data_IF_099907917507
#
_entry.id   IF_099907917507
#
_cell.length_a   1.000
_cell.length_b   1.000
_cell.length_c   1.000
_cell.angle_alpha   90.00
_cell.angle_beta   90.00
_cell.angle_gamma   90.00
#
_symmetry.space_group_name_H-M   'P 1'
#
loop_
_entity.id
_entity.type
_entity.pdbx_description
1 polymer ?
#
# COMPACT_ATOMS: atom_id res chain seq x y z
N UNK A 1 34.49 65.72 -100.10
CA UNK A 1 33.94 64.41 -100.13
C UNK A 1 34.54 64.47 -98.64
N UNK A 2 33.47 64.03 -97.60
CA UNK A 2 33.16 63.52 -96.72
C UNK A 2 32.40 62.80 -95.71
N UNK A 3 33.20 61.58 -95.77
CA UNK A 3 32.40 60.18 -95.27
C UNK A 3 32.10 59.94 -93.78
N UNK A 4 30.94 60.27 -94.19
CA UNK A 4 29.89 60.03 -92.20
C UNK A 4 29.93 58.86 -91.53
N UNK A 5 30.68 58.22 -90.70
CA UNK A 5 30.61 56.98 -90.40
C UNK A 5 29.42 56.87 -89.25
N UNK A 6 28.66 55.63 -89.40
CA UNK A 6 27.71 55.40 -88.76
C UNK A 6 27.62 55.10 -87.42
N UNK A 7 26.97 55.88 -86.02
CA UNK A 7 27.32 55.30 -84.68
C UNK A 7 26.40 54.24 -84.34
N UNK A 8 27.15 52.87 -84.08
CA UNK A 8 26.76 52.12 -83.34
C UNK A 8 26.00 52.20 -82.43
N UNK A 9 24.82 51.86 -82.11
CA UNK A 9 24.03 52.22 -81.21
C UNK A 9 24.21 50.37 -79.81
N UNK A 10 24.31 50.95 -78.59
CA UNK A 10 24.66 50.32 -77.62
C UNK A 10 23.52 49.31 -77.40
N UNK A 11 23.52 48.15 -76.85
CA UNK A 11 22.09 47.32 -76.95
C UNK A 11 22.13 47.60 -75.02
N UNK A 12 20.50 47.92 -75.00
CA UNK A 12 19.90 48.52 -73.90
C UNK A 12 20.34 47.11 -72.73
N UNK A 13 20.78 47.18 -71.67
CA UNK A 13 21.18 45.88 -70.46
C UNK A 13 19.58 45.69 -70.22
N UNK A 14 19.41 44.20 -70.13
CA UNK A 14 18.00 43.37 -69.82
C UNK A 14 17.81 43.50 -68.07
N UNK A 15 17.32 44.36 -67.46
CA UNK A 15 16.45 44.19 -66.37
C UNK A 15 16.63 42.88 -65.89
N UNK A 16 16.92 42.72 -64.56
CA UNK A 16 16.96 41.45 -63.75
C UNK A 16 15.32 41.46 -63.74
N UNK A 17 14.97 40.05 -64.23
CA UNK A 17 13.34 39.45 -63.45
C UNK A 17 13.53 39.29 -62.53
N UNK A 18 13.00 40.02 -61.12
CA UNK A 18 12.93 39.13 -59.97
C UNK A 18 11.56 38.29 -59.85
N UNK A 19 12.32 37.22 -59.87
CA UNK A 19 11.79 35.92 -59.69
C UNK A 19 11.23 35.35 -58.85
N UNK A 20 9.61 35.93 -58.31
CA UNK A 20 8.90 35.84 -57.28
C UNK A 20 8.79 34.38 -57.14
N UNK A 21 9.49 33.90 -55.85
CA UNK A 21 9.31 32.18 -55.24
C UNK A 21 7.69 32.03 -54.99
N UNK A 22 6.88 31.90 -55.84
CA UNK A 22 5.95 31.29 -55.78
C UNK A 22 6.30 29.77 -55.01
N UNK A 23 6.23 30.28 -53.40
CA UNK A 23 6.18 28.92 -52.36
C UNK A 23 4.89 28.38 -52.85
N UNK A 24 4.80 26.64 -53.49
CA UNK A 24 3.69 26.65 -53.78
C UNK A 24 2.45 26.23 -52.72
N UNK A 25 1.55 26.63 -52.83
CA UNK A 25 0.46 26.24 -51.17
C UNK A 25 0.17 25.01 -51.42
N UNK A 26 0.30 24.19 -51.85
CA UNK A 26 0.52 22.45 -52.05
C UNK A 26 1.04 22.15 -51.23
N UNK A 27 3.06 22.37 -51.15
CA UNK A 27 3.56 22.25 -50.29
C UNK A 27 3.09 22.62 -48.55
N UNK A 28 2.77 23.94 -48.73
CA UNK A 28 2.12 24.08 -47.16
C UNK A 28 0.69 23.46 -46.83
N UNK A 29 -0.06 23.28 -47.39
CA UNK A 29 -1.04 22.20 -47.03
C UNK A 29 -0.42 20.59 -46.93
N UNK A 30 0.11 19.90 -47.61
CA UNK A 30 0.33 18.91 -47.00
C UNK A 30 1.41 18.62 -45.61
N UNK A 31 2.25 19.88 -45.47
CA UNK A 31 2.74 20.17 -43.82
C UNK A 31 1.88 20.40 -42.89
N UNK A 32 0.85 20.86 -43.37
CA UNK A 32 -0.63 21.40 -42.33
C UNK A 32 -1.79 19.87 -42.10
N UNK A 33 -1.41 19.00 -42.95
CA UNK A 33 -1.88 18.33 -42.84
C UNK A 33 -1.49 17.28 -41.87
N UNK A 34 -0.11 16.94 -41.69
CA UNK A 34 0.90 15.99 -41.05
C UNK A 34 1.22 16.70 -39.78
N UNK A 35 1.17 18.38 -39.32
CA UNK A 35 1.41 18.88 -38.13
C UNK A 35 0.60 19.05 -37.25
N UNK A 36 -0.42 19.31 -37.98
CA UNK A 36 -2.13 19.46 -37.29
C UNK A 36 -2.79 17.99 -36.28
N UNK A 37 -2.89 16.41 -36.49
CA UNK A 37 -2.98 16.52 -35.38
C UNK A 37 -1.73 15.74 -34.26
N UNK A 38 -0.35 16.15 -34.52
CA UNK A 38 0.70 16.91 -33.61
C UNK A 38 0.06 17.19 -32.70
N UNK A 39 -0.24 19.12 -33.07
CA UNK A 39 -0.27 19.98 -32.46
C UNK A 39 -1.57 19.73 -31.14
N UNK A 40 -2.58 18.82 -31.78
CA UNK A 40 -3.33 18.63 -31.12
C UNK A 40 -3.06 17.79 -29.64
N UNK A 41 -2.34 16.95 -30.13
CA UNK A 41 -1.99 15.54 -29.33
C UNK A 41 -1.11 16.49 -28.57
N UNK A 42 -0.15 17.44 -28.78
CA UNK A 42 0.36 17.90 -27.75
C UNK A 42 -0.32 19.05 -27.15
N UNK A 43 -1.14 19.84 -27.62
CA UNK A 43 -2.23 20.96 -27.02
C UNK A 43 -3.17 19.94 -25.90
N UNK A 44 -3.62 18.71 -26.04
CA UNK A 44 -4.43 18.00 -25.36
C UNK A 44 -3.58 17.55 -24.37
N UNK A 45 -1.96 17.45 -24.37
CA UNK A 45 -1.02 16.97 -23.49
C UNK A 45 -0.98 18.09 -22.43
N UNK A 46 -0.35 18.93 -22.64
CA UNK A 46 -0.19 20.26 -22.58
C UNK A 46 -1.31 20.62 -21.26
N UNK A 47 -2.34 19.95 -22.46
CA UNK A 47 -3.61 21.04 -21.58
C UNK A 47 -3.79 20.00 -19.97
N UNK A 48 -4.00 18.76 -20.46
CA UNK A 48 -3.94 17.41 -19.25
C UNK A 48 -3.16 18.54 -17.94
N UNK A 49 -1.59 18.36 -18.48
CA UNK A 49 -0.41 18.46 -17.65
C UNK A 49 -0.87 19.87 -17.21
N UNK A 50 -1.26 21.10 -17.80
CA UNK A 50 -1.54 22.48 -17.01
C UNK A 50 -2.91 22.05 -15.82
N UNK A 51 -3.98 21.21 -15.90
CA UNK A 51 -4.99 21.37 -15.22
C UNK A 51 -4.29 20.49 -14.17
N UNK A 52 -3.42 18.91 -14.28
CA UNK A 52 -2.75 18.43 -12.97
C UNK A 52 -2.18 19.33 -12.29
N UNK A 53 -1.45 20.28 -12.68
CA UNK A 53 -0.44 20.34 -12.25
C UNK A 53 -0.82 22.49 -11.65
N UNK A 54 -1.76 22.78 -12.16
CA UNK A 54 -2.67 23.94 -11.63
C UNK A 54 -3.72 23.51 -9.91
N UNK A 55 -4.07 22.30 -10.40
CA UNK A 55 -5.02 21.44 -9.15
C UNK A 55 -3.72 20.78 -8.03
N UNK A 56 -2.71 21.47 -7.83
CA UNK A 56 -1.63 21.40 -6.69
C UNK A 56 -0.89 19.89 -7.13
N UNK A 57 -0.48 19.34 -8.46
CA UNK A 57 0.13 18.39 -8.60
C UNK A 57 -0.51 17.17 -8.85
N UNK A 58 0.34 15.72 -8.96
CA UNK A 58 -0.02 15.15 -10.04
C UNK A 58 -0.64 14.26 -8.51
N UNK A 59 -0.08 13.99 -7.04
CA UNK A 59 -0.37 13.22 -5.67
C UNK A 59 -1.91 14.20 -5.62
N UNK A 60 -1.92 15.70 -5.66
CA UNK A 60 -3.24 15.68 -5.24
C UNK A 60 -4.51 15.04 -6.21
N UNK A 61 -4.29 14.84 -7.77
CA UNK A 61 -4.88 14.56 -8.65
C UNK A 61 -5.12 13.23 -8.20
N UNK A 62 -3.83 11.93 -8.13
CA UNK A 62 -4.18 10.70 -7.51
C UNK A 62 -4.76 10.74 -6.14
N UNK A 63 -4.78 11.64 -4.97
CA UNK A 63 -5.45 11.63 -3.95
C UNK A 63 -6.72 11.53 -4.36
N UNK A 64 -7.31 13.11 -5.41
CA UNK A 64 -9.07 13.20 -5.96
C UNK A 64 -9.53 11.54 -6.41
N UNK A 65 -8.76 10.97 -7.34
CA UNK A 65 -9.39 9.93 -8.01
C UNK A 65 -9.45 8.94 -6.88
N UNK A 66 -8.74 8.14 -6.04
CA UNK A 66 -9.05 7.58 -5.12
C UNK A 66 -10.08 8.05 -4.16
N UNK A 67 -9.96 9.01 -3.74
CA UNK A 67 -11.66 9.23 -2.59
C UNK A 67 -12.55 8.66 -3.96
N UNK A 68 -12.46 9.44 -4.64
CA UNK A 68 -13.82 9.57 -5.73
C UNK A 68 -13.92 7.58 -5.94
N UNK A 69 -12.90 6.98 -6.37
CA UNK A 69 -13.03 5.65 -6.30
C UNK A 69 -13.48 5.09 -5.26
N UNK A 70 -13.01 5.36 -3.76
CA UNK A 70 -13.53 4.79 -2.57
C UNK A 70 -15.35 5.17 -2.39
N UNK A 71 -15.16 6.26 -2.98
CA UNK A 71 -17.24 6.63 -3.03
C UNK A 71 -17.73 5.93 -3.82
N UNK A 72 -17.76 5.66 -5.16
CA UNK A 72 -17.96 4.83 -5.94
C UNK A 72 -17.89 2.97 -5.07
N UNK A 73 -17.24 2.79 -4.61
CA UNK A 73 -17.26 1.66 -4.46
C UNK A 73 -18.35 1.55 -2.81
N UNK A 74 -18.88 2.43 -1.99
CA UNK A 74 -19.50 2.54 -1.40
C UNK A 74 -21.09 2.58 -1.95
N UNK A 75 -20.97 2.95 -3.26
CA UNK A 75 -22.41 2.92 -3.59
C UNK A 75 -22.41 1.74 -4.33
N UNK A 76 -21.19 0.45 -4.86
CA UNK A 76 -21.39 -0.49 -5.05
C UNK A 76 -21.65 -1.59 -3.69
N UNK A 77 -22.07 -1.27 -2.71
CA UNK A 77 -21.79 -1.84 -1.28
C UNK A 77 -20.82 -2.80 -1.14
N UNK A 78 -19.49 -2.35 -1.62
CA UNK A 78 -18.10 -2.52 -0.97
C UNK A 78 -18.02 -1.49 0.32
N UNK A 79 -18.30 -1.65 1.86
CA UNK A 79 -17.84 -1.60 2.71
C UNK A 79 -18.21 -2.38 4.18
N UNK A 80 -17.37 -2.09 5.13
CA UNK A 80 -17.51 -2.95 6.29
C UNK A 80 -18.67 -3.26 7.20
N UNK A 81 -19.46 -4.25 6.56
CA UNK A 81 -20.30 -4.94 7.36
C UNK A 81 -20.24 -5.57 8.73
N UNK A 82 -19.50 -6.60 8.72
CA UNK A 82 -19.02 -7.41 9.91
C UNK A 82 -17.98 -7.83 9.80
N UNK A 83 -16.87 -7.97 11.17
CA UNK A 83 -15.79 -8.80 11.45
C UNK A 83 -16.07 -9.78 12.07
N UNK A 84 -15.66 -11.24 11.54
CA UNK A 84 -15.75 -12.13 12.12
C UNK A 84 -14.02 -12.62 12.85
N UNK A 85 -14.11 -12.76 14.06
CA UNK A 85 -12.93 -13.38 14.88
C UNK A 85 -13.32 -14.48 15.01
N UNK A 86 -12.08 -15.65 14.82
CA UNK A 86 -12.20 -17.14 15.32
C UNK A 86 -11.45 -17.10 16.41
N UNK A 87 -11.21 -18.62 17.23
CA UNK A 87 -10.07 -18.78 18.08
C UNK A 87 -9.92 -17.70 19.61
N UNK A 88 -10.86 -17.20 19.52
CA UNK A 88 -10.87 -16.04 20.83
C UNK A 88 -11.15 -16.33 21.82
N UNK A 89 -10.11 -17.00 23.20
CA UNK A 89 -10.24 -17.40 24.13
C UNK A 89 -9.83 -16.26 25.57
N UNK A 90 -8.57 -16.06 25.42
CA UNK A 90 -7.87 -15.44 26.16
C UNK A 90 -8.02 -13.84 26.31
N UNK A 91 -7.75 -12.96 25.13
CA UNK A 91 -7.76 -11.76 24.51
C UNK A 91 -9.23 -11.32 25.07
N UNK A 92 -9.63 -9.88 25.33
CA UNK A 92 -10.44 -8.83 24.74
C UNK A 92 -11.24 -9.05 23.92
N UNK A 93 -12.15 -9.04 23.45
CA UNK A 93 -13.02 -9.22 22.62
C UNK A 93 -12.85 -7.61 21.91
N UNK A 94 -13.26 -6.42 22.62
CA UNK A 94 -12.80 -5.07 22.34
C UNK A 94 -11.48 -4.67 22.44
N UNK A 95 -10.48 -5.02 22.97
CA UNK A 95 -9.06 -5.10 22.38
C UNK A 95 -8.92 -5.35 21.09
N UNK A 96 -9.17 -6.78 20.58
CA UNK A 96 -9.26 -7.18 19.50
C UNK A 96 -9.76 -6.59 18.40
N UNK A 97 -10.88 -5.91 18.58
CA UNK A 97 -11.84 -5.03 17.65
C UNK A 97 -11.06 -4.19 17.46
N UNK A 98 -10.45 -3.55 18.78
CA UNK A 98 -9.89 -1.68 18.36
C UNK A 98 -8.83 -1.92 17.85
N UNK A 99 -7.63 -2.94 18.01
CA UNK A 99 -6.56 -3.78 17.08
C UNK A 99 -6.58 -3.68 15.56
N UNK A 100 -7.85 -4.22 15.39
CA UNK A 100 -8.29 -4.29 13.84
C UNK A 100 -8.60 -3.17 13.55
N UNK A 101 -9.59 -2.46 14.12
CA UNK A 101 -9.92 -1.27 13.39
C UNK A 101 -10.41 -0.91 12.38
N UNK A 102 -11.41 -1.81 12.26
CA UNK A 102 -12.02 -1.85 11.57
C UNK A 102 -13.41 -1.07 11.66
N UNK A 103 -14.07 -0.15 11.18
CA UNK A 103 -15.50 0.48 11.34
C UNK A 103 -16.06 0.44 10.16
N UNK A 104 -17.53 -0.05 10.75
CA UNK A 104 -18.81 -0.43 10.19
C UNK A 104 -18.91 1.05 9.38
N UNK A 105 -19.17 0.40 7.78
CA UNK A 105 -19.59 1.76 6.87
C UNK A 105 -18.72 1.84 6.26
N UNK A 106 -17.27 2.03 6.54
CA UNK A 106 -16.19 2.30 5.59
C UNK A 106 -15.88 1.53 4.22
N UNK A 107 -15.26 2.02 3.70
CA UNK A 107 -14.67 1.39 2.19
C UNK A 107 -14.16 0.18 2.40
N UNK A 108 -14.02 -0.65 2.34
CA UNK A 108 -13.64 -2.27 2.54
C UNK A 108 -11.97 -2.20 1.95
N UNK A 109 -12.07 -1.17 0.57
CA UNK A 109 -11.08 -1.39 -0.15
C UNK A 109 -10.15 -0.94 0.28
N UNK A 110 -10.12 0.48 1.39
CA UNK A 110 -9.13 1.20 2.27
C UNK A 110 -9.06 0.46 3.27
N UNK A 111 -9.33 -0.54 3.70
CA UNK A 111 -9.01 -1.12 5.05
C UNK A 111 -8.21 -2.07 4.80
N UNK A 112 -6.79 -1.76 5.53
CA UNK A 112 -5.48 -2.73 5.23
C UNK A 112 -5.36 -3.65 6.45
N UNK A 113 -4.88 -5.08 5.99
CA UNK A 113 -5.33 -6.28 6.34
C UNK A 113 -3.39 -6.27 6.97
N UNK A 114 -2.70 -5.94 6.64
CA UNK A 114 -1.36 -5.63 7.22
C UNK A 114 -1.41 -4.92 8.25
N UNK A 115 -1.90 -3.93 8.28
CA UNK A 115 -1.43 -3.02 9.29
C UNK A 115 -2.23 -3.69 10.84
N UNK A 116 -3.76 -3.75 10.32
CA UNK A 116 -4.39 -4.63 11.31
C UNK A 116 -3.92 -5.70 12.15
N UNK A 117 -3.19 -6.70 11.31
CA UNK A 117 -2.69 -7.73 11.69
C UNK A 117 -1.29 -7.51 12.33
N UNK A 118 -0.31 -6.61 12.04
CA UNK A 118 0.29 -5.72 12.69
C UNK A 118 0.14 -5.18 14.60
N UNK A 119 -0.92 -4.25 14.33
CA UNK A 119 -1.52 -3.91 15.74
C UNK A 119 -1.89 -4.99 16.41
N UNK A 120 -2.56 -6.10 16.15
CA UNK A 120 -2.89 -7.82 17.04
C UNK A 120 -2.12 -8.02 17.37
N UNK A 121 -0.47 -8.31 16.93
CA UNK A 121 0.53 -8.85 17.35
C UNK A 121 1.53 -7.85 18.54
N UNK A 122 0.50 -7.03 19.08
CA UNK A 122 0.65 -6.00 19.70
C UNK A 122 0.08 -6.59 21.12
N UNK A 123 -0.49 -7.06 21.29
CA UNK A 123 -1.60 -7.53 22.05
C UNK A 123 -1.11 -8.53 22.96
N UNK A 124 -0.86 -8.76 23.97
CA UNK A 124 -0.18 -9.56 25.00
C UNK A 124 -0.29 -10.76 24.57
N UNK A 125 -1.61 -11.46 24.46
CA UNK A 125 -2.34 -12.95 24.52
C UNK A 125 -2.36 -13.37 23.00
N UNK A 126 -1.57 -12.59 21.66
CA UNK A 126 -1.65 -12.93 20.14
C UNK A 126 -0.30 -13.16 20.08
N UNK A 127 0.14 -14.59 19.66
CA UNK A 127 0.81 -15.18 19.12
C UNK A 127 1.37 -14.92 17.37
N UNK A 128 -0.48 -14.95 16.68
CA UNK A 128 0.32 -14.85 15.38
C UNK A 128 -1.62 -14.36 15.11
N UNK A 129 -1.22 -13.70 13.81
CA UNK A 129 -2.81 -13.56 13.22
C UNK A 129 -3.05 -13.90 11.41
N UNK A 130 -3.93 -13.91 11.06
CA UNK A 130 -4.33 -13.68 9.59
C UNK A 130 -5.49 -13.16 9.63
N UNK A 131 -5.58 -11.81 9.03
CA UNK A 131 -6.59 -10.84 8.85
C UNK A 131 -6.54 -11.09 6.75
N UNK A 132 -7.79 -10.93 6.78
CA UNK A 132 -8.30 -11.06 4.84
C UNK A 132 -9.58 -10.63 4.98
N UNK A 133 -9.67 -9.67 4.13
CA UNK A 133 -10.93 -9.15 3.20
C UNK A 133 -11.41 -9.97 2.41
N UNK A 134 -13.07 -10.51 3.08
CA UNK A 134 -13.96 -11.11 2.12
C UNK A 134 -14.65 -10.01 1.56
N UNK A 135 -14.46 -9.55 0.69
CA UNK A 135 -15.49 -9.07 -0.49
C UNK A 135 -16.85 -9.56 -0.80
N UNK A 136 -18.10 -8.75 -0.71
CA UNK A 136 -18.12 -7.78 -0.46
C UNK A 136 -17.91 -6.46 0.33
N UNK A 137 -18.03 -7.30 1.74
CA UNK A 137 -18.57 -6.40 3.47
C UNK A 137 -18.05 -6.96 4.55
N UNK A 138 -16.72 -8.03 3.87
CA UNK A 138 -16.78 -8.99 5.50
C UNK A 138 -15.46 -8.97 5.82
N UNK A 139 -14.64 -8.49 6.63
CA UNK A 139 -13.57 -8.71 7.31
C UNK A 139 -13.43 -10.36 8.36
N UNK A 140 -11.78 -11.20 7.73
CA UNK A 140 -12.31 -12.21 8.54
C UNK A 140 -10.71 -12.12 9.21
N UNK A 141 -10.67 -12.50 10.87
CA UNK A 141 -9.40 -12.74 11.73
C UNK A 141 -9.42 -13.52 12.60
N UNK A 142 -8.50 -14.66 12.39
CA UNK A 142 -8.06 -15.85 12.82
C UNK A 142 -6.66 -15.69 13.34
N UNK A 143 -7.34 -16.02 14.89
CA UNK A 143 -6.37 -15.35 16.11
C UNK A 143 -5.78 -17.07 16.24
N UNK A 144 -4.08 -16.86 16.52
CA UNK A 144 -3.44 -17.73 17.31
C UNK A 144 -2.95 -17.04 18.12
N UNK A 145 -3.74 -17.96 19.62
CA UNK A 145 -3.52 -16.78 20.78
C UNK A 145 -2.48 -17.52 21.41
N UNK A 146 -1.41 -17.27 22.47
CA UNK A 146 -0.87 -17.98 23.45
C UNK A 146 -1.37 -18.73 24.66
N UNK A 147 -0.47 -20.02 24.89
CA UNK A 147 -1.02 -20.47 25.41
C UNK A 147 0.28 -20.30 26.77
N UNK A 148 -0.10 -19.91 27.72
CA UNK A 148 0.87 -20.33 29.00
C UNK A 148 0.82 -21.30 29.32
N UNK A 149 2.41 -21.68 29.57
CA UNK A 149 2.53 -23.09 29.93
C UNK A 149 3.71 -23.49 31.58
N UNK A 150 4.39 -22.19 31.15
CA UNK A 150 5.41 -22.63 32.95
C UNK A 150 5.90 -20.77 32.78
N UNK A 151 6.16 -20.79 34.29
CA UNK A 151 6.63 -19.54 34.70
C UNK A 151 8.03 -19.77 34.75
N UNK A 152 8.89 -18.16 33.92
CA UNK A 152 10.48 -18.38 33.86
C UNK A 152 10.77 -17.20 34.77
N UNK A 153 11.61 -17.84 35.68
CA UNK A 153 12.51 -16.98 36.61
C UNK A 153 13.76 -16.88 35.92
N UNK A 154 13.99 -15.52 35.85
CA UNK A 154 15.43 -14.89 35.95
C UNK A 154 15.74 -13.61 36.60
N UNK A 155 16.97 -13.47 37.24
CA UNK A 155 17.18 -12.73 38.16
C UNK A 155 16.05 -11.93 39.01
N UNK A 156 15.02 -12.98 39.79
CA UNK A 156 14.76 -12.52 40.60
C UNK A 156 13.19 -12.48 40.17
N UNK A 157 13.06 -12.07 38.56
CA UNK A 157 11.88 -11.62 38.03
C UNK A 157 11.28 -12.78 37.48
N UNK A 158 10.02 -13.03 37.86
CA UNK A 158 9.07 -14.30 37.64
C UNK A 158 7.87 -13.56 35.97
N UNK A 159 8.13 -14.55 34.52
CA UNK A 159 7.60 -13.84 34.06
C UNK A 159 6.54 -15.11 33.06
N UNK A 160 5.56 -14.86 32.92
CA UNK A 160 4.92 -15.84 32.06
C UNK A 160 5.58 -16.49 30.52
N UNK A 161 5.42 -18.18 30.11
CA UNK A 161 6.31 -18.58 28.81
C UNK A 161 5.09 -18.85 28.34
N UNK A 162 5.21 -19.07 26.83
CA UNK A 162 4.47 -20.05 26.29
C UNK A 162 5.25 -21.40 25.92
N UNK A 163 4.08 -22.06 25.42
CA UNK A 163 4.94 -23.36 24.69
C UNK A 163 6.23 -23.39 23.75
N UNK A 164 6.61 -22.13 23.09
CA UNK A 164 7.79 -21.88 22.31
C UNK A 164 8.74 -21.98 23.39
N UNK A 165 8.43 -21.19 24.63
CA UNK A 165 9.23 -20.35 25.49
C UNK A 165 10.01 -19.15 25.27
N UNK A 166 8.71 -18.68 24.28
CA UNK A 166 8.69 -16.47 24.07
C UNK A 166 8.30 -16.06 25.39
N UNK A 167 8.51 -15.34 26.28
CA UNK A 167 7.52 -14.37 27.32
C UNK A 167 6.14 -13.91 26.79
N UNK A 168 5.34 -14.00 27.60
CA UNK A 168 3.80 -13.46 27.17
C UNK A 168 4.14 -11.99 27.75
N UNK A 169 4.54 -10.76 27.00
CA UNK A 169 4.36 -9.46 27.37
C UNK A 169 3.31 -8.91 28.77
N UNK A 170 3.81 -8.09 29.09
CA UNK A 170 2.58 -7.45 30.43
C UNK A 170 1.72 -8.56 30.68
N UNK A 171 1.78 -9.94 31.18
CA UNK A 171 1.00 -10.43 31.64
C UNK A 171 1.65 -10.73 33.44
N UNK A 172 1.26 -10.71 34.32
CA UNK A 172 1.36 -10.42 35.49
C UNK A 172 1.53 -12.31 35.94
N UNK A 173 2.69 -12.59 36.53
CA UNK A 173 2.45 -13.89 37.21
C UNK A 173 1.78 -14.85 38.21
N UNK A 174 1.10 -13.72 39.08
CA UNK A 174 0.42 -14.11 39.84
C UNK A 174 -1.02 -15.04 40.28
N UNK A 175 -1.60 -15.06 38.71
CA UNK A 175 -2.84 -15.73 38.19
C UNK A 175 -2.15 -16.74 37.97
N UNK A 176 -0.88 -17.69 37.67
CA UNK A 176 -0.57 -18.58 37.04
C UNK A 176 -0.15 -19.73 38.06
N UNK A 177 0.17 -19.72 39.45
CA UNK A 177 0.99 -20.29 40.32
C UNK A 177 0.89 -21.90 40.62
N UNK A 178 0.19 -22.40 39.24
CA UNK A 178 -0.32 -24.19 39.18
C UNK A 178 0.81 -24.08 38.19
N UNK A 179 1.36 -23.26 36.82
CA UNK A 179 2.18 -23.42 36.37
C UNK A 179 3.55 -23.92 36.79
N UNK A 180 4.43 -25.10 36.02
CA UNK A 180 5.67 -25.02 36.47
C UNK A 180 6.97 -23.36 36.75
N UNK A 181 7.58 -24.00 37.37
CA UNK A 181 8.58 -22.69 37.38
C UNK A 181 10.05 -23.18 36.82
N UNK A 182 10.45 -22.26 35.86
CA UNK A 182 11.87 -22.71 35.17
C UNK A 182 12.27 -22.04 35.98
N UNK A 183 13.79 -22.15 36.26
CA UNK A 183 14.98 -21.26 36.95
C UNK A 183 16.10 -20.81 36.05
N UNK A 184 16.72 -19.93 35.83
CA UNK A 184 18.02 -19.83 34.91
C UNK A 184 17.84 -19.62 33.93
N UNK A 185 19.29 -18.45 33.75
CA UNK A 185 19.27 -18.33 32.07
C UNK A 185 18.84 -19.49 31.13
N UNK A 186 18.59 -19.40 29.74
CA UNK A 186 18.49 -19.95 28.94
C UNK A 186 17.66 -21.36 29.28
N UNK A 187 16.43 -21.39 30.36
CA UNK A 187 15.66 -22.61 30.86
C UNK A 187 14.48 -22.31 29.94
N UNK A 188 13.98 -21.11 29.77
CA UNK A 188 12.64 -20.75 28.53
C UNK A 188 13.51 -21.72 26.98
N UNK A 189 13.90 -21.76 27.07
CA UNK A 189 14.41 -22.45 25.47
C UNK A 189 14.59 -24.17 25.78
N UNK A 190 14.00 -24.50 26.59
CA UNK A 190 13.89 -26.08 27.13
C UNK A 190 12.56 -26.09 27.39
N UNK A 191 11.69 -25.41 27.98
CA UNK A 191 10.42 -25.29 27.97
C UNK A 191 9.40 -26.80 27.42
N UNK A 192 9.78 -26.71 26.02
CA UNK A 192 9.43 -28.02 25.13
C UNK A 192 9.72 -29.14 25.13
N UNK A 193 10.78 -29.60 25.31
CA UNK A 193 11.23 -30.67 26.11
C UNK A 193 10.86 -31.09 27.53
N UNK A 194 10.77 -29.82 28.36
CA UNK A 194 9.98 -30.11 29.44
C UNK A 194 8.66 -30.51 29.94
N UNK A 195 7.87 -30.40 28.67
CA UNK A 195 6.98 -30.09 28.37
C UNK A 195 5.95 -31.39 27.75
N UNK A 196 7.05 -31.96 27.45
CA UNK A 196 6.78 -33.70 27.02
C UNK A 196 7.08 -34.69 27.63
N UNK A 197 8.33 -34.51 28.78
CA UNK A 197 8.58 -35.07 29.95
C UNK A 197 7.49 -35.11 30.73
N UNK A 198 6.91 -33.83 30.84
CA UNK A 198 6.07 -34.25 31.82
C UNK A 198 4.15 -34.52 31.78
N UNK A 199 4.42 -34.50 29.95
CA UNK A 199 3.05 -35.20 29.58
C UNK A 199 3.76 -36.47 29.83
N UNK A 200 4.94 -37.18 29.41
CA UNK A 200 4.88 -38.70 29.27
C UNK A 200 4.89 -39.46 30.86
N UNK A 201 4.76 -38.22 31.82
CA UNK A 201 5.01 -38.82 33.46
C UNK A 201 3.68 -38.52 34.36
N UNK A 202 2.56 -38.36 34.15
CA UNK A 202 1.33 -37.88 34.65
C UNK A 202 1.58 -37.92 36.16
N UNK A 203 2.43 -38.58 36.80
CA UNK A 203 2.54 -38.20 38.16
C UNK A 203 3.04 -37.70 38.21
N UNK A 204 4.10 -36.75 37.85
CA UNK A 204 4.96 -35.08 38.09
C UNK A 204 3.81 -34.39 38.16
N UNK A 205 2.73 -34.38 36.81
CA UNK A 205 2.03 -33.31 36.58
C UNK A 205 0.37 -33.10 37.78
N UNK A 206 1.07 -34.15 38.69
CA UNK A 206 -0.34 -34.17 40.14
C UNK A 206 -0.10 -33.64 41.31
N UNK A 207 1.60 -32.92 41.11
CA UNK A 207 2.15 -32.34 42.46
C UNK A 207 2.40 -31.04 42.73
#
# INVERSE_FOLDING_TARGET
MRALIPHRAKPAAKAPTRRRRRISLWKAATWLAVLAPWALIGGLTAGIVWVVWSEGGPDSFAARVKSEALLASLRLGFEIDQVWVKNLHRSDRGDVLAAVGAVRGEPILEFDPKAARARLLELPWIKDAVVARTLPRQIHVDLTERVPVALWQLEHRLTVIDADGDVVPGIAADGFGRLPILVGKGANDEVRALMALVGETPEIARR
#
